data_IF_099632306757
#
_entry.id   IF_099632306757
#
_cell.length_a   1.000
_cell.length_b   1.000
_cell.length_c   1.000
_cell.angle_alpha   90.00
_cell.angle_beta   90.00
_cell.angle_gamma   90.00
#
_symmetry.space_group_name_H-M   'P 1'
#
loop_
_entity.id
_entity.type
_entity.pdbx_description
1 polymer ?
#
# COMPACT_ATOMS: atom_id res chain seq x y z
N UNK A 1 0.26 8.78 -14.06
CA UNK A 1 -0.25 7.62 -13.11
C UNK A 1 0.15 6.93 -12.01
N UNK A 2 -0.19 7.04 -10.93
CA UNK A 2 0.07 7.31 -9.74
C UNK A 2 0.09 5.69 -8.65
N UNK A 3 0.71 5.16 -8.18
CA UNK A 3 1.19 3.95 -7.81
C UNK A 3 1.23 4.16 -6.06
N UNK A 4 0.05 3.53 -5.66
CA UNK A 4 -0.51 3.27 -3.81
C UNK A 4 0.68 1.93 -3.85
N UNK A 5 1.21 2.50 -2.29
CA UNK A 5 2.38 1.25 -2.10
C UNK A 5 1.33 0.86 -0.54
N UNK A 6 1.21 -0.64 0.34
CA UNK A 6 1.04 -1.19 0.58
C UNK A 6 2.19 -0.94 1.87
N UNK A 7 2.22 -1.29 3.00
CA UNK A 7 3.29 -1.13 4.27
C UNK A 7 4.75 -2.72 3.87
N UNK A 8 3.65 -3.81 3.37
CA UNK A 8 4.47 -4.97 2.98
C UNK A 8 5.96 -4.40 2.22
N UNK A 9 5.41 -3.67 0.97
CA UNK A 9 6.57 -3.18 0.06
C UNK A 9 7.67 -2.63 0.62
N UNK A 10 7.23 -1.28 1.46
CA UNK A 10 8.29 -0.70 2.27
C UNK A 10 9.40 -2.02 3.13
N UNK A 11 8.43 -2.58 3.45
CA UNK A 11 9.02 -3.49 5.14
C UNK A 11 9.99 -4.44 4.11
N UNK A 12 9.70 -5.39 2.88
CA UNK A 12 9.91 -6.43 2.18
C UNK A 12 11.52 -5.98 1.53
N UNK A 13 11.04 -4.38 1.10
CA UNK A 13 11.80 -3.85 0.44
C UNK A 13 13.32 -3.86 1.13
N UNK A 14 12.78 -2.67 2.53
CA UNK A 14 13.90 -2.54 3.22
C UNK A 14 14.85 -4.02 3.71
N UNK A 15 14.18 -5.12 3.86
CA UNK A 15 14.49 -5.79 4.92
C UNK A 15 15.54 -7.09 3.73
N UNK A 16 15.28 -7.12 2.50
CA UNK A 16 15.87 -8.25 2.07
C UNK A 16 16.06 -7.41 0.66
N UNK A 17 15.34 -6.81 0.07
CA UNK A 17 15.54 -6.57 -1.74
C UNK A 17 16.89 -5.09 -2.04
N UNK A 18 16.41 -4.22 -0.93
CA UNK A 18 17.33 -3.04 -1.13
C UNK A 18 17.40 -2.29 0.48
N UNK A 19 18.44 -2.77 1.33
CA UNK A 19 18.76 -2.30 1.95
C UNK A 19 19.15 -0.99 2.40
N UNK A 20 18.93 -0.07 3.20
CA UNK A 20 19.25 1.39 3.09
C UNK A 20 20.87 1.48 3.00
N UNK A 21 22.13 0.63 3.73
CA UNK A 21 23.50 0.72 3.55
C UNK A 21 23.89 -0.34 1.83
N UNK A 22 23.03 -0.80 1.61
CA UNK A 22 23.35 -1.50 0.52
C UNK A 22 23.02 -1.10 -0.67
N UNK A 23 22.43 -0.19 -0.66
CA UNK A 23 20.74 0.28 -1.87
C UNK A 23 20.80 1.79 -1.83
N UNK A 24 21.71 2.44 -1.50
CA UNK A 24 20.87 3.89 -0.80
C UNK A 24 19.99 4.40 -2.00
N UNK A 25 20.83 4.59 -3.41
CA UNK A 25 20.22 5.29 -4.18
C UNK A 25 18.98 4.95 -4.94
N UNK A 26 18.05 3.17 -4.42
CA UNK A 26 17.24 3.00 -4.56
C UNK A 26 16.30 3.82 -3.71
N UNK A 27 16.50 3.79 -2.64
CA UNK A 27 15.50 5.20 -1.37
C UNK A 27 15.75 6.73 -2.02
N UNK A 28 17.20 6.83 -2.40
CA UNK A 28 16.67 8.45 -3.04
C UNK A 28 15.78 8.43 -4.20
N UNK A 29 16.04 7.43 -5.49
CA UNK A 29 15.28 7.03 -6.36
C UNK A 29 13.44 7.23 -6.25
N UNK A 30 13.01 6.46 -4.77
CA UNK A 30 11.93 6.83 -4.95
C UNK A 30 11.69 7.49 -3.90
N UNK A 31 12.26 8.91 -3.62
CA UNK A 31 11.61 9.99 -2.90
C UNK A 31 11.84 10.83 -3.88
N UNK A 32 12.40 10.83 -5.04
CA UNK A 32 12.28 11.67 -6.18
C UNK A 32 10.66 10.65 -7.10
N UNK A 33 10.35 9.54 -7.26
CA UNK A 33 9.34 9.38 -7.44
C UNK A 33 7.93 10.00 -6.30
N UNK A 34 7.93 9.60 -5.15
CA UNK A 34 7.40 11.01 -4.07
C UNK A 34 6.92 12.07 -4.72
N UNK A 35 8.18 13.17 -4.80
CA UNK A 35 8.36 14.24 -5.36
C UNK A 35 7.68 14.79 -6.12
N UNK A 36 7.69 13.54 -7.33
CA UNK A 36 6.65 13.55 -8.17
C UNK A 36 5.17 13.53 -8.53
N UNK A 37 4.78 13.01 -7.28
CA UNK A 37 3.76 12.48 -7.25
C UNK A 37 3.59 11.34 -8.03
N UNK A 38 4.82 10.52 -8.41
CA UNK A 38 4.18 9.20 -9.07
C UNK A 38 4.01 8.21 -8.11
N UNK A 39 4.45 7.88 -6.84
CA UNK A 39 4.53 7.21 -5.69
C UNK A 39 3.23 7.74 -4.82
N UNK A 40 2.36 7.47 -3.84
CA UNK A 40 1.82 7.59 -2.53
C UNK A 40 1.67 6.38 -1.60
N UNK A 41 1.88 6.68 -0.37
CA UNK A 41 1.58 6.21 0.68
C UNK A 41 0.46 7.18 1.70
N UNK A 42 -0.49 6.07 1.64
CA UNK A 42 -1.53 6.30 2.57
C UNK A 42 -1.06 6.37 4.49
N UNK A 43 -2.21 6.98 4.97
CA UNK A 43 -1.52 7.74 6.78
C UNK A 43 -1.94 6.23 7.06
N UNK A 44 -2.95 5.50 6.82
CA UNK A 44 -2.53 4.33 7.19
C UNK A 44 -1.34 3.61 7.43
N UNK A 45 -1.05 3.13 6.18
CA UNK A 45 0.52 2.70 5.64
C UNK A 45 1.34 3.36 6.86
N UNK A 46 1.64 4.87 6.50
CA UNK A 46 2.18 5.52 7.58
C UNK A 46 2.34 5.37 9.20
N UNK A 47 1.02 4.88 9.58
CA UNK A 47 0.87 4.80 11.27
C UNK A 47 1.29 3.23 10.86
N UNK A 48 1.16 2.33 10.43
CA UNK A 48 1.31 0.92 10.82
C UNK A 48 2.99 0.92 10.41
N UNK A 49 4.03 1.27 9.58
CA UNK A 49 5.25 1.64 9.55
C UNK A 49 5.80 2.16 10.98
N UNK A 50 5.32 3.33 11.52
CA UNK A 50 5.74 4.47 12.43
C UNK A 50 5.39 3.20 13.70
N UNK A 51 4.64 1.99 13.66
CA UNK A 51 4.60 0.93 15.05
C UNK A 51 5.69 1.10 15.28
N UNK A 52 7.20 0.62 14.42
CA UNK A 52 8.13 0.53 14.68
C UNK A 52 9.47 1.42 15.08
N UNK A 53 10.33 1.22 15.39
CA UNK A 53 11.19 2.33 16.15
C UNK A 53 12.68 1.85 14.63
N UNK A 54 12.39 1.27 13.69
CA UNK A 54 13.61 0.96 12.89
C UNK A 54 14.11 1.80 11.82
N UNK A 55 14.95 1.64 11.45
CA UNK A 55 14.95 2.64 10.20
C UNK A 55 14.19 3.30 8.89
N UNK A 56 13.83 2.42 8.86
CA UNK A 56 12.62 2.22 7.65
C UNK A 56 11.55 3.26 8.51
N UNK A 57 10.73 2.93 9.82
CA UNK A 57 9.93 4.50 10.23
C UNK A 57 10.48 5.88 10.38
N UNK A 58 12.07 6.07 10.16
CA UNK A 58 12.91 6.75 10.52
C UNK A 58 12.84 7.56 9.29
N UNK A 59 13.11 7.04 8.37
CA UNK A 59 13.07 7.33 6.88
C UNK A 59 12.00 7.79 6.18
N UNK A 60 10.62 6.78 6.85
CA UNK A 60 9.62 7.41 5.99
C UNK A 60 9.30 8.67 6.71
N UNK A 61 9.24 8.49 7.74
CA UNK A 61 9.12 9.45 9.09
C UNK A 61 9.99 11.41 8.20
N UNK A 62 10.71 11.18 7.74
CA UNK A 62 11.44 12.36 7.24
C UNK A 62 10.94 12.55 5.85
N UNK A 63 10.85 11.68 5.11
CA UNK A 63 10.32 12.22 3.94
C UNK A 63 8.78 11.98 3.63
N UNK A 64 7.64 12.08 4.82
CA UNK A 64 6.26 12.28 4.75
C UNK A 64 5.99 12.57 4.04
N UNK A 65 6.58 14.08 3.54
CA UNK A 65 6.02 15.18 2.93
C UNK A 65 5.57 15.39 1.36
N UNK A 66 6.42 14.43 0.49
CA UNK A 66 6.69 13.81 -0.79
C UNK A 66 5.88 12.52 -0.69
N UNK A 67 5.48 11.58 0.21
CA UNK A 67 4.47 10.81 -0.25
C UNK A 67 3.42 10.50 0.57
N UNK A 68 2.80 11.43 1.33
CA UNK A 68 1.50 11.36 2.25
C UNK A 68 0.56 11.63 1.47
N UNK A 69 -0.75 10.58 1.55
CA UNK A 69 -2.00 10.77 1.64
C UNK A 69 -2.74 10.37 2.58
N UNK A 70 -3.31 11.77 2.80
CA UNK A 70 -4.31 11.67 4.03
C UNK A 70 -5.65 10.90 3.71
N UNK A 71 -6.13 10.23 4.49
CA UNK A 71 -7.72 9.19 4.69
C UNK A 71 -8.66 9.89 4.37
N UNK A 72 -8.83 10.92 3.99
CA UNK A 72 -10.29 12.06 3.63
C UNK A 72 -10.10 11.77 1.82
N UNK A 73 -8.64 11.23 0.97
CA UNK A 73 -8.84 11.34 -0.14
C UNK A 73 -9.31 10.17 -0.46
N UNK A 74 -9.82 9.16 -0.18
CA UNK A 74 -10.42 7.77 -0.33
C UNK A 74 -11.67 8.09 0.86
N UNK A 75 -12.53 8.69 1.57
CA UNK A 75 -13.39 8.79 2.19
C UNK A 75 -15.08 8.44 1.63
N UNK A 76 -14.96 8.63 0.95
CA UNK A 76 -16.32 7.99 -0.22
C UNK A 76 -15.58 6.51 -0.71
N UNK A 77 -14.79 5.76 -1.21
CA UNK A 77 -14.23 4.88 -0.80
C UNK A 77 -14.06 3.54 -0.38
N UNK A 78 -13.43 4.25 1.17
CA UNK A 78 -13.41 3.69 1.99
C UNK A 78 -14.29 2.06 2.47
N UNK A 79 -15.33 2.70 2.33
CA UNK A 79 -16.42 1.48 2.84
C UNK A 79 -16.50 0.77 2.12
N UNK A 80 -16.83 0.73 0.24
CA UNK A 80 -16.83 -0.30 -0.47
C UNK A 80 -15.25 -0.91 -0.75
N UNK A 81 -14.15 -0.61 -0.56
CA UNK A 81 -13.28 -1.74 0.08
C UNK A 81 -12.87 -2.64 1.43
N UNK A 82 -13.53 -2.05 2.41
CA UNK A 82 -14.33 -2.53 3.39
C UNK A 82 -15.08 -3.59 3.05
N UNK A 83 -16.53 -3.59 2.41
CA UNK A 83 -17.16 -4.51 2.16
C UNK A 83 -16.30 -5.73 1.42
N UNK A 84 -15.54 -4.81 0.65
CA UNK A 84 -14.71 -6.04 -0.03
C UNK A 84 -14.16 -7.33 1.06
N UNK A 85 -13.64 -7.05 2.36
CA UNK A 85 -12.79 -7.73 2.98
C UNK A 85 -13.58 -8.22 3.84
N UNK A 86 -15.06 -7.70 3.96
CA UNK A 86 -16.04 -8.32 5.16
C UNK A 86 -17.32 -9.53 4.89
N UNK A 87 -17.77 -10.04 5.34
CA UNK A 87 -19.40 -10.17 5.26
C UNK A 87 -19.75 -9.84 6.28
N UNK A 88 -20.79 -9.28 6.34
CA UNK A 88 -21.72 -7.90 7.38
C UNK A 88 -21.99 -8.66 8.69
N UNK A 89 -20.95 -9.84 9.39
CA UNK A 89 -20.56 -10.25 10.39
C UNK A 89 -20.07 -9.19 11.58
N UNK A 90 -20.27 -8.31 12.56
CA UNK A 90 -19.41 -7.65 13.34
C UNK A 90 -18.08 -8.34 13.43
N UNK A 91 -18.08 -9.96 13.98
CA UNK A 91 -16.99 -10.74 13.94
C UNK A 91 -15.40 -10.28 12.97
N UNK A 92 -16.56 -9.94 11.62
CA UNK A 92 -14.79 -10.20 10.84
C UNK A 92 -14.00 -8.71 10.88
N UNK A 93 -14.60 -7.99 11.37
CA UNK A 93 -13.82 -6.35 11.46
C UNK A 93 -12.84 -6.25 12.22
N UNK A 94 -12.47 -6.94 13.42
CA UNK A 94 -11.29 -7.01 13.67
C UNK A 94 -10.08 -7.60 13.43
N UNK A 95 -10.72 -8.26 12.46
CA UNK A 95 -9.54 -9.09 11.77
C UNK A 95 -8.86 -8.50 10.18
N UNK A 96 -9.50 -7.83 10.21
CA UNK A 96 -9.13 -6.84 8.87
C UNK A 96 -7.73 -5.89 8.74
N UNK A 97 -6.83 -5.90 8.28
CA UNK A 97 -5.74 -5.48 8.21
C UNK A 97 -6.05 -3.91 8.38
N UNK A 98 -5.46 -2.97 9.41
CA UNK A 98 -6.16 -1.91 9.50
C UNK A 98 -5.80 -1.29 8.16
N UNK A 99 -4.71 -1.07 7.59
CA UNK A 99 -3.76 -0.23 6.50
C UNK A 99 -4.80 -0.86 5.09
N UNK A 100 -5.12 -1.83 4.58
CA UNK A 100 -5.13 -2.71 3.27
C UNK A 100 -6.61 -1.61 2.46
N UNK A 101 -7.61 -2.41 3.48
CA UNK A 101 -8.43 -1.39 2.77
C UNK A 101 -8.92 -0.06 2.60
N UNK A 102 -7.93 0.43 3.32
CA UNK A 102 -7.39 2.08 3.07
C UNK A 102 -6.19 2.30 1.63
N UNK A 103 -6.01 1.03 1.23
CA UNK A 103 -4.50 1.55 0.33
C UNK A 103 -5.35 1.05 -1.09
N UNK A 104 -6.50 0.15 -0.84
CA UNK A 104 -7.08 -0.19 -1.80
C UNK A 104 -8.08 1.09 -2.73
N UNK A 105 -8.85 1.68 -1.54
CA UNK A 105 -10.00 2.85 -1.19
C UNK A 105 -9.55 3.80 -2.31
N UNK A 106 -8.24 4.25 -2.04
CA UNK A 106 -6.70 5.24 -2.33
C UNK A 106 -6.90 5.01 -3.91
N UNK A 107 -6.53 3.82 -4.23
CA UNK A 107 -6.35 3.35 -5.74
C UNK A 107 -8.04 3.78 -6.35
N UNK A 108 -9.19 2.91 -6.11
CA UNK A 108 -10.28 3.40 -6.02
C UNK A 108 -10.67 4.73 -6.55
N UNK A 109 -10.62 5.48 -5.54
CA UNK A 109 -10.80 6.94 -5.44
C UNK A 109 -10.48 7.40 -6.82
N UNK A 110 -9.05 7.43 -6.68
CA UNK A 110 -8.00 8.39 -7.86
C UNK A 110 -7.93 7.57 -9.08
N UNK A 111 -8.13 6.11 -9.05
CA UNK A 111 -7.73 5.40 -10.51
C UNK A 111 -6.18 5.13 -10.45
N UNK A 112 -5.90 5.00 -9.65
CA UNK A 112 -4.17 4.64 -9.36
C UNK A 112 -4.36 3.25 -8.99
N UNK A 113 -3.09 2.76 -9.32
CA UNK A 113 -2.57 1.27 -9.46
C UNK A 113 -1.92 1.15 -7.50
N UNK A 114 -2.67 -0.10 -7.23
CA UNK A 114 -2.26 -0.86 -6.17
C UNK A 114 -0.80 -1.03 -5.79
N UNK A 115 0.73 -0.81 -5.60
CA UNK A 115 1.46 -1.95 -5.53
C UNK A 115 1.78 -2.79 -4.33
N UNK A 116 2.15 -4.27 -4.23
CA UNK A 116 1.88 -5.15 -3.43
C UNK A 116 3.04 -6.29 -3.83
N UNK A 117 3.87 -6.90 -2.69
CA UNK A 117 4.39 -7.89 -3.04
C UNK A 117 3.49 -9.07 -3.08
N UNK A 118 2.10 -9.24 -2.43
CA UNK A 118 1.04 -10.24 -2.44
C UNK A 118 1.06 -10.92 -3.49
N UNK A 119 0.68 -12.22 -3.56
CA UNK A 119 0.14 -13.28 -4.22
C UNK A 119 -1.40 -13.49 -4.21
N UNK A 120 -1.86 -13.49 -5.26
CA UNK A 120 -3.66 -13.83 -5.75
C UNK A 120 -3.88 -14.79 -4.63
N UNK A 121 -5.27 -15.20 -3.79
CA UNK A 121 -5.12 -16.22 -3.20
C UNK A 121 -6.72 -16.59 -3.61
N UNK A 122 -6.97 -16.93 -4.55
CA UNK A 122 -8.07 -17.45 -5.14
C UNK A 122 -8.91 -18.43 -3.86
N UNK A 123 -10.74 -18.10 -3.71
CA UNK A 123 -11.01 -18.37 -2.73
C UNK A 123 -11.23 -18.66 -0.91
N UNK A 124 -10.34 -17.32 -1.34
CA UNK A 124 -10.14 -16.82 0.11
C UNK A 124 -10.98 -16.33 0.84
N UNK A 125 -11.24 -16.80 1.96
CA UNK A 125 -13.13 -16.66 3.03
C UNK A 125 -12.58 -14.74 3.07
N UNK A 126 -13.87 -13.94 2.90
CA UNK A 126 -13.53 -12.61 2.79
C UNK A 126 -12.75 -12.14 3.70
N UNK A 127 -12.41 -12.18 4.93
CA UNK A 127 -11.78 -11.30 5.91
C UNK A 127 -10.01 -11.63 5.90
N UNK A 128 -9.42 -12.84 4.74
CA UNK A 128 -8.33 -13.41 4.28
C UNK A 128 -8.12 -13.31 3.23
N UNK A 129 -8.88 -12.06 2.47
CA UNK A 129 -8.93 -11.96 0.96
C UNK A 129 -7.51 -11.19 0.94
N UNK A 130 -6.67 -11.48 -0.17
CA UNK A 130 -5.49 -10.63 -0.25
C UNK A 130 -5.85 -9.82 -1.32
N UNK A 131 -4.85 -8.68 -1.03
CA UNK A 131 -5.01 -7.14 -1.69
C UNK A 131 -5.32 -7.09 -3.18
N UNK A 132 -4.62 -8.21 -3.99
CA UNK A 132 -4.68 -8.36 -5.66
C UNK A 132 -6.35 -8.63 -5.86
N UNK A 133 -6.40 -9.63 -4.77
CA UNK A 133 -8.18 -10.08 -5.24
C UNK A 133 -9.43 -9.31 -4.68
N UNK A 134 -9.12 -8.08 -3.54
CA UNK A 134 -10.13 -7.59 -3.52
C UNK A 134 -9.87 -6.02 -4.49
N UNK A 135 -8.70 -6.10 -5.17
CA UNK A 135 -8.23 -5.28 -6.59
C UNK A 135 -9.08 -5.47 -7.85
N UNK A 136 -9.17 -6.93 -7.84
CA UNK A 136 -10.03 -8.02 -8.82
C UNK A 136 -11.45 -7.63 -8.93
N UNK A 137 -12.08 -7.48 -7.36
CA UNK A 137 -13.29 -7.25 -7.33
C UNK A 137 -13.67 -6.02 -7.18
N UNK A 138 -12.80 -5.15 -7.21
CA UNK A 138 -13.24 -3.71 -7.04
C UNK A 138 -12.80 -2.94 -8.48
N UNK A 139 -12.57 -4.04 -9.67
CA UNK A 139 -12.06 -3.14 -11.03
C UNK A 139 -10.79 -2.13 -10.49
N UNK A 140 -10.05 -2.26 -9.61
CA UNK A 140 -8.63 -1.49 -9.19
C UNK A 140 -6.97 -2.35 -9.61
N UNK A 141 -7.08 -1.37 -11.02
CA UNK A 141 -5.48 -2.10 -11.41
C UNK A 141 -4.40 -2.30 -9.81
N UNK A 142 -3.90 -3.36 -10.35
CA UNK A 142 -2.87 -3.67 -8.87
C UNK A 142 -2.01 -4.32 -9.86
N UNK A 143 -0.84 -4.42 -9.29
CA UNK A 143 0.69 -4.87 -9.83
C UNK A 143 1.48 -5.25 -8.66
N UNK A 144 2.69 -6.70 -8.94
CA UNK A 144 3.76 -7.09 -8.20
C UNK A 144 4.25 -5.92 -8.36
N UNK A 145 5.04 -5.87 -6.72
CA UNK A 145 6.32 -4.64 -6.74
C UNK A 145 7.50 -4.79 -7.88
N UNK A 146 7.96 -6.51 -8.18
CA UNK A 146 9.03 -6.63 -9.20
C UNK A 146 8.27 -5.90 -10.40
N UNK A 147 7.35 -6.11 -11.03
CA UNK A 147 6.33 -5.32 -12.11
C UNK A 147 6.51 -3.83 -12.11
N UNK A 148 6.09 -3.22 -10.78
CA UNK A 148 6.76 -1.97 -10.76
C UNK A 148 7.66 -1.53 -11.00
N UNK A 149 9.08 -2.05 -10.67
CA UNK A 149 10.43 -2.04 -10.80
C UNK A 149 10.29 -1.74 -12.15
N UNK A 150 9.77 -2.67 -13.37
CA UNK A 150 10.16 -2.97 -14.65
C UNK A 150 9.70 -1.63 -15.14
N UNK A 151 8.27 -1.24 -14.75
CA UNK A 151 7.41 -0.09 -15.54
C UNK A 151 8.42 1.06 -15.47
N UNK A 152 9.13 1.23 -14.44
CA UNK A 152 9.36 2.37 -13.72
C UNK A 152 10.94 2.47 -15.03
N UNK A 153 11.18 2.12 -15.40
CA UNK A 153 12.86 1.74 -16.08
C UNK A 153 12.60 3.08 -17.18
#
# INVERSE_FOLDING_TARGET
MRYIFDSNVLITAHRWDFTFDGSPYFWDWLVSLGSQGVVGIPECVFMEINRSTDQLSKWLKKNRSVFFIPTEDAALSVQAALSAYTTHSERDVERIPDADPFVVAHALSSGSTVVTYETPKPNAAPHNRKIPDVCALLNVACVRFPRFLWDMR
#
